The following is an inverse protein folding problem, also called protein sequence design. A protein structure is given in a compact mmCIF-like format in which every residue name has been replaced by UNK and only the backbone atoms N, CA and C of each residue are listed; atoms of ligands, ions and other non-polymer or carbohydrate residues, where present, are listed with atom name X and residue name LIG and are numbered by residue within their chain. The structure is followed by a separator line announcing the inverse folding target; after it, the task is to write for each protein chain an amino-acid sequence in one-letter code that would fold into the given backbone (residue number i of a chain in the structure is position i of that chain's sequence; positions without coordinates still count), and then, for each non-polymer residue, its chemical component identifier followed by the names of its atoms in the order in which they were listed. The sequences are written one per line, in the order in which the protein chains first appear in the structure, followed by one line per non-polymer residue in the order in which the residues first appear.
data_IF_413840920209
#
_entry.id   IF_413840920209
#
_cell.length_a   1.000
_cell.length_b   1.000
_cell.length_c   1.000
_cell.angle_alpha   90.00
_cell.angle_beta   90.00
_cell.angle_gamma   90.00
#
_symmetry.space_group_name_H-M   'P 1'
#
loop_
_entity.id
_entity.type
_entity.pdbx_description
1 polymer ?
#
# COMPACT_ATOMS: atom_id res chain seq x y z
N UNK A 1 4.48 12.01 -17.01
CA UNK A 1 4.29 11.31 -17.02
C UNK A 1 3.31 11.11 -16.60
N UNK A 2 3.02 11.70 -16.52
CA UNK A 2 2.72 11.33 -15.62
C UNK A 2 1.67 10.44 -15.32
N UNK A 3 1.27 10.53 -15.49
CA UNK A 3 0.69 9.82 -14.83
C UNK A 3 0.35 9.73 -14.28
N UNK A 4 0.31 10.25 -13.92
CA UNK A 4 -0.25 9.77 -13.14
C UNK A 4 -1.12 9.41 -12.62
N UNK A 5 -1.09 9.94 -12.78
CA UNK A 5 -1.70 10.00 -12.49
C UNK A 5 -2.68 9.22 -12.70
N UNK A 6 -2.54 10.04 -12.84
CA UNK A 6 -3.06 9.49 -13.26
C UNK A 6 -3.40 8.48 -12.44
N UNK A 7 -3.27 9.08 -12.52
CA UNK A 7 -3.64 7.89 -11.82
C UNK A 7 -3.86 8.26 -11.03
N UNK A 8 -3.99 8.96 -11.34
CA UNK A 8 -4.23 8.42 -10.80
C UNK A 8 -5.19 7.96 -10.49
N UNK A 9 -5.16 8.61 -10.48
CA UNK A 9 -6.01 8.46 -10.65
C UNK A 9 -7.00 7.61 -11.00
N UNK A 10 -6.90 8.15 -10.83
CA UNK A 10 -7.53 7.15 -11.06
C UNK A 10 -7.56 6.25 -10.55
N UNK A 11 -7.92 6.99 -10.41
CA UNK A 11 -8.09 6.19 -10.13
C UNK A 11 -8.78 5.76 -9.34
N UNK A 12 -9.28 6.37 -9.91
CA UNK A 12 -10.29 5.84 -9.95
C UNK A 12 -10.72 5.08 -9.36
N UNK A 13 -11.07 5.89 -10.08
CA UNK A 13 -11.52 4.55 -10.24
C UNK A 13 -11.94 3.61 -10.20
N UNK A 14 -11.85 3.52 -10.15
CA UNK A 14 -11.05 2.34 -9.97
C UNK A 14 -11.99 2.38 -9.96
N UNK A 15 -12.44 2.41 -9.76
CA UNK A 15 -12.93 2.17 -9.54
C UNK A 15 -13.73 1.17 -9.71
N UNK A 16 -13.93 1.58 -9.93
CA UNK A 16 -14.68 0.96 -9.62
C UNK A 16 -14.86 0.22 -10.39
N UNK A 17 -14.63 0.23 -10.55
CA UNK A 17 -15.21 -0.52 -10.56
C UNK A 17 -15.75 -1.17 -10.66
N UNK A 18 -15.47 -1.25 -10.36
CA UNK A 18 -15.44 -1.94 -10.11
C UNK A 18 -16.34 -2.83 -10.29
N UNK A 19 -16.33 -1.78 -9.78
CA UNK A 19 -17.52 -2.62 -9.26
C UNK A 19 -18.35 -3.50 -9.52
N UNK A 20 -18.13 -4.08 -9.61
CA UNK A 20 -18.27 -5.77 -10.20
C UNK A 20 -18.66 -6.28 -8.81
N UNK A 21 -18.26 -5.46 -7.97
CA UNK A 21 -18.49 -6.37 -6.51
C UNK A 21 -17.97 -7.60 -5.82
N UNK A 22 -17.15 -7.52 -6.69
CA UNK A 22 -16.49 -9.30 -6.26
C UNK A 22 -15.57 -9.04 -5.14
N UNK A 23 -15.14 -8.44 -4.42
CA UNK A 23 -14.12 -8.12 -3.73
C UNK A 23 -14.34 -7.38 -2.18
N UNK A 24 -15.57 -7.60 -1.64
CA UNK A 24 -15.98 -6.78 -0.75
C UNK A 24 -15.31 -7.03 0.54
N UNK A 25 -14.10 -8.12 1.00
CA UNK A 25 -13.80 -8.26 2.11
C UNK A 25 -12.51 -7.22 2.14
N UNK A 26 -11.66 -7.47 1.09
CA UNK A 26 -10.68 -6.94 1.22
C UNK A 26 -10.75 -5.27 0.75
N UNK A 27 -11.78 -4.79 0.04
CA UNK A 27 -11.88 -3.15 0.11
C UNK A 27 -12.60 -2.77 1.37
N UNK A 28 -12.89 -3.94 2.35
CA UNK A 28 -13.60 -3.15 3.27
C UNK A 28 -12.43 -3.11 4.11
N UNK A 29 -11.52 -3.87 4.44
CA UNK A 29 -9.96 -4.16 5.58
C UNK A 29 -9.18 -2.69 4.55
N UNK A 30 -8.92 -2.96 3.51
CA UNK A 30 -8.26 -1.17 2.86
C UNK A 30 -9.00 0.00 3.58
N UNK A 31 -10.10 0.05 3.68
CA UNK A 31 -10.44 1.46 3.71
C UNK A 31 -10.58 1.43 5.20
N UNK A 32 -10.11 0.28 6.20
CA UNK A 32 -10.12 0.75 7.80
C UNK A 32 -8.82 0.92 7.80
N UNK A 33 -7.63 0.22 7.05
CA UNK A 33 -6.54 1.02 7.07
C UNK A 33 -6.50 2.23 6.49
N UNK A 34 -6.62 2.80 5.26
CA UNK A 34 -6.78 4.41 4.78
C UNK A 34 -6.92 4.99 6.03
N UNK A 35 -7.97 4.49 7.06
CA UNK A 35 -8.13 6.19 7.76
C UNK A 35 -6.66 6.02 8.77
N UNK A 36 -5.62 5.62 8.63
CA UNK A 36 -4.29 5.77 9.54
C UNK A 36 -3.29 5.79 8.74
N UNK A 37 -2.91 5.42 7.36
CA UNK A 37 -2.40 5.71 6.42
C UNK A 37 -2.36 5.74 4.96
N UNK A 38 -1.65 6.75 4.39
CA UNK A 38 -1.82 7.18 3.35
C UNK A 38 -0.33 6.20 2.41
N UNK A 39 -0.27 5.81 1.41
CA UNK A 39 0.13 4.98 0.72
C UNK A 39 0.83 6.18 -0.89
N UNK A 40 1.66 6.33 -1.33
CA UNK A 40 2.09 6.91 -2.22
C UNK A 40 3.29 6.17 -2.97
N UNK A 41 2.70 5.34 -4.18
CA UNK A 41 3.92 4.47 -5.01
C UNK A 41 3.91 4.48 -6.23
N UNK A 42 4.72 4.23 -7.01
CA UNK A 42 4.86 4.31 -8.38
C UNK A 42 5.60 3.09 -8.91
N UNK A 43 5.42 2.75 -10.07
CA UNK A 43 6.10 1.95 -10.68
C UNK A 43 7.50 2.19 -11.07
N UNK A 44 8.32 1.28 -11.28
CA UNK A 44 9.75 1.58 -11.80
C UNK A 44 10.45 0.26 -12.06
N UNK A 45 11.04 1.03 -13.58
CA UNK A 45 11.15 -0.33 -14.47
C UNK A 45 12.97 -0.77 -13.75
N UNK A 46 13.00 -1.51 -13.71
CA UNK A 46 14.63 -1.98 -13.35
C UNK A 46 15.26 -3.29 -13.97
N UNK A 47 15.83 -3.31 -15.25
CA UNK A 47 16.32 -4.47 -16.02
C UNK A 47 14.53 -4.59 -16.21
N UNK A 48 14.80 -6.47 -16.15
CA UNK A 48 13.85 -7.28 -16.63
C UNK A 48 12.54 -7.01 -15.25
N UNK A 49 12.15 -6.42 -14.28
CA UNK A 49 11.61 -6.33 -13.27
C UNK A 49 10.93 -4.90 -13.11
N UNK A 50 9.42 -4.93 -12.15
CA UNK A 50 9.45 -3.96 -11.80
C UNK A 50 9.12 -3.83 -10.87
N UNK A 51 9.43 -2.28 -10.31
CA UNK A 51 9.36 -2.15 -8.65
C UNK A 51 8.96 -1.41 -8.58
N UNK A 52 7.71 -1.34 -6.75
CA UNK A 52 7.03 -0.99 -6.51
C UNK A 52 7.83 -0.05 -5.72
N UNK A 53 7.96 1.58 -5.14
CA UNK A 53 8.85 2.34 -4.38
C UNK A 53 7.87 3.29 -4.10
N UNK A 54 8.31 4.24 -3.08
CA UNK A 54 7.02 4.74 -2.36
C UNK A 54 7.37 5.30 -1.29
N UNK A 55 6.15 5.76 -0.41
CA UNK A 55 6.22 6.10 0.82
C UNK A 55 4.90 5.71 1.83
N UNK A 56 4.55 5.40 2.52
CA UNK A 56 4.09 5.15 3.23
C UNK A 56 3.93 6.22 4.41
N UNK A 57 2.76 6.31 5.03
CA UNK A 57 2.39 8.12 6.06
C UNK A 57 1.87 7.09 7.21
N UNK A 58 2.02 7.43 8.07
CA UNK A 58 1.19 7.40 9.56
C UNK A 58 0.35 8.42 9.90
N UNK A 59 -0.52 8.56 10.04
CA UNK A 59 -1.43 9.66 10.01
C UNK A 59 -1.91 9.89 11.74
N UNK A 60 -1.34 8.57 12.03
CA UNK A 60 -1.41 8.15 13.71
C UNK A 60 -0.83 8.70 14.76
N UNK A 61 -0.78 8.55 16.25
CA UNK A 61 0.15 9.06 16.86
C UNK A 61 0.77 7.93 17.52
N UNK A 62 0.66 6.50 17.37
CA UNK A 62 1.42 5.95 17.81
C UNK A 62 2.32 4.98 16.38
N UNK A 63 3.67 5.30 16.66
CA UNK A 63 4.67 3.88 15.75
C UNK A 63 4.11 2.73 15.14
N UNK A 64 3.57 2.61 13.95
CA UNK A 64 3.42 1.72 13.55
C UNK A 64 4.81 0.41 12.57
N UNK A 65 4.50 -0.61 12.49
CA UNK A 65 5.21 -1.68 12.04
C UNK A 65 3.74 -2.27 10.97
N UNK A 66 4.07 -1.78 9.40
CA UNK A 66 3.39 -2.20 8.38
C UNK A 66 3.50 -3.43 7.53
N UNK A 67 2.63 -3.69 6.66
CA UNK A 67 2.99 -4.42 5.80
C UNK A 67 2.03 -4.05 4.69
N UNK A 68 2.68 -4.15 3.25
CA UNK A 68 2.29 -3.55 2.04
C UNK A 68 1.54 -4.69 1.00
N UNK A 69 0.55 -4.40 0.31
CA UNK A 69 0.14 -5.39 -0.96
C UNK A 69 0.29 -4.70 -2.24
N UNK A 70 0.43 -4.81 -3.02
CA UNK A 70 0.36 -4.58 -4.28
C UNK A 70 -0.57 -5.36 -5.18
N UNK A 71 -1.65 -4.55 -5.66
CA UNK A 71 -2.34 -5.34 -7.04
C UNK A 71 -2.24 -5.09 -8.26
N UNK A 72 -1.43 -6.19 -9.32
CA UNK A 72 -1.14 -5.78 -10.38
C UNK A 72 -2.46 -5.54 -11.59
N UNK A 73 -2.92 -4.78 -12.29
CA UNK A 73 -3.98 -4.50 -12.94
C UNK A 73 -3.77 -4.57 -14.29
N UNK A 74 -4.65 -5.37 -15.32
CA UNK A 74 -4.65 -5.13 -16.59
C UNK A 74 -5.01 -4.13 -17.26
N UNK A 75 -4.91 -3.82 -18.90
CA UNK A 75 -5.55 -2.88 -19.22
C UNK A 75 -6.99 -2.61 -18.72
N UNK A 76 -7.80 -3.53 -18.13
CA UNK A 76 -9.35 -3.20 -18.02
C UNK A 76 -9.51 -3.47 -16.62
N UNK A 77 -8.54 -2.95 -15.94
CA UNK A 77 -8.99 -3.01 -14.70
C UNK A 77 -8.78 -4.48 -13.65
N UNK A 78 -8.57 -5.33 -14.08
CA UNK A 78 -8.92 -6.86 -13.15
C UNK A 78 -7.46 -6.96 -12.99
N UNK A 79 -7.89 -7.28 -11.63
CA UNK A 79 -6.20 -7.99 -11.14
C UNK A 79 -6.50 -9.13 -11.29
N UNK A 80 -4.54 -8.95 -11.98
CA UNK A 80 -3.93 -10.19 -12.89
C UNK A 80 -3.12 -10.97 -11.61
N UNK A 81 -2.72 -10.54 -10.45
CA UNK A 81 -1.19 -10.25 -9.67
C UNK A 81 -1.30 -9.96 -7.92
N UNK A 82 -0.65 -10.36 -7.56
CA UNK A 82 -0.44 -9.44 -6.09
C UNK A 82 0.29 -10.38 -5.28
N UNK A 83 1.42 -8.98 -4.65
CA UNK A 83 2.47 -8.97 -4.51
C UNK A 83 2.45 -8.44 -2.51
N UNK A 84 2.94 -9.09 -2.11
CA UNK A 84 3.14 -8.70 -0.50
C UNK A 84 4.24 -8.09 -0.62
N UNK A 85 4.46 -7.08 0.14
CA UNK A 85 5.66 -5.83 0.51
C UNK A 85 5.64 -5.60 2.23
N UNK A 86 6.92 -5.06 2.21
CA UNK A 86 7.43 -4.95 3.99
C UNK A 86 8.11 -3.87 3.89
N UNK A 87 7.63 -2.97 4.98
CA UNK A 87 8.33 -1.56 4.73
C UNK A 87 9.34 -2.12 6.22
N UNK A 88 10.69 -2.42 5.75
CA UNK A 88 11.74 -2.35 6.49
C UNK A 88 12.01 -1.59 7.77
N UNK A 89 11.40 -0.72 7.37
CA UNK A 89 11.45 0.50 8.84
C UNK A 89 10.13 0.90 9.59
N UNK A 90 9.88 0.88 11.39
CA UNK A 90 8.70 1.03 11.44
C UNK A 90 8.53 2.75 10.69
N UNK A 91 7.00 2.86 10.80
CA UNK A 91 6.56 4.22 10.33
C UNK A 91 6.49 5.13 11.29
N UNK A 92 7.11 6.15 11.39
CA UNK A 92 6.79 7.05 13.01
C UNK A 92 5.81 7.69 12.85
N UNK A 93 5.46 8.03 14.64
CA UNK A 93 4.23 9.03 14.53
C UNK A 93 4.55 10.11 13.15
N UNK A 94 2.89 10.06 12.61
CA UNK A 94 2.64 11.47 12.26
C UNK A 94 3.84 11.62 11.11
N UNK A 95 4.72 10.30 10.65
CA UNK A 95 5.45 10.52 9.24
C UNK A 95 5.30 9.35 8.61
N UNK A 96 6.59 9.28 8.03
CA UNK A 96 6.66 8.43 6.55
C UNK A 96 8.03 7.25 6.86
N UNK A 97 7.82 6.21 6.35
CA UNK A 97 8.83 5.27 5.83
C UNK A 97 9.00 4.97 4.30
N UNK A 98 9.84 4.94 3.55
CA UNK A 98 10.39 4.36 2.10
C UNK A 98 10.10 3.33 2.17
N UNK A 99 9.57 2.66 0.76
CA UNK A 99 9.60 1.12 0.53
C UNK A 99 9.92 1.14 -0.41
N UNK A 100 10.43 -0.21 -1.39
CA UNK A 100 10.69 -0.77 -2.38
C UNK A 100 10.14 -1.90 -2.51
N UNK A 101 9.58 -2.68 -3.50
CA UNK A 101 9.85 -4.41 -3.68
C UNK A 101 9.54 -4.57 -5.26
N UNK A 102 10.22 -5.89 -5.33
CA UNK A 102 9.42 -5.73 -7.16
C UNK A 102 8.60 -6.70 -6.86
N UNK A 103 7.28 -6.41 -7.75
CA UNK A 103 6.43 -7.19 -8.30
C UNK A 103 6.56 -8.83 -9.05
N UNK A 104 5.57 -9.33 -8.52
CA UNK A 104 5.75 -10.87 -9.10
C UNK A 104 5.40 -10.86 -10.47
N UNK A 105 4.23 -10.17 -10.26
CA UNK A 105 3.13 -9.99 -12.15
C UNK A 105 3.40 -8.41 -12.91
N UNK A 106 4.20 -8.28 -13.60
CA UNK A 106 3.85 -7.32 -14.56
C UNK A 106 2.58 -6.96 -15.13
N UNK A 107 1.60 -5.81 -15.43
CA UNK A 107 0.67 -5.01 -15.75
C UNK A 107 0.79 -3.88 -16.31
N UNK A 108 -0.76 -3.33 -16.94
CA UNK A 108 -0.82 -2.23 -17.10
C UNK A 108 -0.92 -1.14 -15.93
N UNK A 109 -1.51 -1.61 -14.80
CA UNK A 109 -1.15 -0.40 -13.55
C UNK A 109 -0.89 -1.02 -12.36
N UNK A 110 -0.70 -0.10 -11.32
CA UNK A 110 -0.84 -1.21 -10.15
C UNK A 110 -1.50 0.18 -8.90
N UNK A 111 -2.20 -0.84 -7.41
CA UNK A 111 -2.50 -0.38 -6.79
C UNK A 111 -1.73 -0.66 -5.62
N UNK A 112 -1.10 0.18 -4.67
CA UNK A 112 -0.52 -0.44 -3.16
C UNK A 112 -1.48 0.26 -2.21
N UNK A 113 -1.28 -0.65 -1.24
CA UNK A 113 -2.32 -0.07 -0.04
C UNK A 113 -1.47 -1.56 1.30
N UNK A 114 -1.95 -0.61 2.53
CA UNK A 114 -1.37 -1.49 3.49
C UNK A 114 -2.47 -2.32 3.95
N UNK A 115 -2.44 -3.72 4.32
CA UNK A 115 -2.94 -4.75 4.70
C UNK A 115 -2.96 -5.22 5.58
N UNK A 116 -2.46 -4.62 6.75
CA UNK A 116 -1.86 -5.24 7.50
C UNK A 116 -0.75 -3.78 8.91
N UNK A 117 -1.08 -4.13 10.16
CA UNK A 117 -0.37 -3.10 10.46
C UNK A 117 -0.10 -3.67 12.08
N UNK A 118 0.66 -2.94 12.79
CA UNK A 118 0.84 -3.30 13.81
C UNK A 118 1.62 -2.05 15.13
N UNK A 119 0.56 -1.77 15.81
CA UNK A 119 0.54 -0.17 16.72
C UNK A 119 2.13 -0.98 17.82
N UNK A 120 3.42 0.18 17.90
CA UNK A 120 4.28 -0.23 18.66
C UNK A 120 4.59 1.30 19.45
N UNK A 121 3.98 0.61 20.90
CA UNK A 121 3.45 1.36 22.01
C UNK A 121 5.39 0.69 22.96
N UNK A 122 5.72 1.95 22.84
CA UNK A 122 6.89 2.47 23.13
C UNK A 122 7.14 2.19 25.15
N UNK A 123 5.79 3.39 25.13
CA UNK A 123 5.55 3.40 26.92
C UNK A 123 5.08 2.35 27.77
N UNK A 124 4.47 0.68 26.72
CA UNK A 124 4.09 -0.06 26.92
C UNK A 124 5.18 -0.77 27.29
N UNK A 125 6.17 -0.94 26.45
CA UNK A 125 7.39 -1.56 26.43
C UNK A 125 8.09 -1.42 28.19
N UNK A 126 7.88 -0.35 28.10
CA UNK A 126 8.45 0.31 29.79
C UNK A 126 7.37 -0.25 31.11
N UNK A 127 6.22 -0.15 30.88
CA UNK A 127 5.06 -0.43 31.81
C UNK A 127 5.47 -1.81 31.81
N UNK A 128 5.09 -2.89 30.87
CA UNK A 128 5.33 -4.27 30.97
C UNK A 128 6.86 -4.78 32.32
N UNK A 129 7.65 -4.16 32.26
CA UNK A 129 8.68 -4.37 33.01
C UNK A 129 8.56 -4.33 34.39
N UNK A 130 7.70 -3.57 34.72
CA UNK A 130 7.63 -3.47 35.98
C UNK A 130 6.41 -4.55 36.91
#
# INVERSE_FOLDING_TARGET
MSRYLGAFGLSLAVVLATGLGITPAPAAERWATDQFFRVEAEPVAKGNQTVISGYVYNLHYSTAKVRLETDTLDANGKVIGTTTGFVDTLVPVRGRAYFAYPVRTAGASYKTYVIWYDWIDENRGNLVRW
#
